data_IF_719079014973
#
_entry.id   IF_719079014973
#
_cell.length_a   1.000
_cell.length_b   1.000
_cell.length_c   1.000
_cell.angle_alpha   90.00
_cell.angle_beta   90.00
_cell.angle_gamma   90.00
#
_symmetry.space_group_name_H-M   'P 1'
#
loop_
_entity.id
_entity.type
_entity.pdbx_description
1 polymer ?
#
# COMPACT_ATOMS: atom_id res chain seq x y z
N UNK A 1 5.32 10.13 -12.86
CA UNK A 1 6.14 9.03 -11.65
C UNK A 1 5.93 7.47 -11.73
N UNK A 2 5.19 6.75 -12.15
CA UNK A 2 5.31 5.74 -12.52
C UNK A 2 5.48 5.37 -14.18
N UNK A 3 6.15 6.70 -14.55
CA UNK A 3 6.90 6.04 -15.84
C UNK A 3 8.31 6.18 -15.81
N UNK A 4 8.97 6.46 -14.69
CA UNK A 4 10.13 6.05 -14.31
C UNK A 4 10.49 4.82 -14.54
N UNK A 5 11.31 4.07 -15.43
CA UNK A 5 11.69 2.59 -15.41
C UNK A 5 11.82 1.92 -14.47
N UNK A 6 11.26 0.20 -14.71
CA UNK A 6 11.84 -0.71 -13.77
C UNK A 6 13.11 -1.01 -13.26
N UNK A 7 14.10 -0.44 -14.29
CA UNK A 7 15.16 -0.72 -13.94
C UNK A 7 15.78 0.43 -13.40
N UNK A 8 15.48 1.60 -13.20
CA UNK A 8 15.35 2.48 -12.01
C UNK A 8 15.41 1.79 -10.14
N UNK A 9 13.79 1.32 -10.44
CA UNK A 9 13.04 0.79 -8.70
C UNK A 9 14.05 -0.69 -8.67
N UNK A 10 14.46 -1.23 -9.52
CA UNK A 10 15.71 -2.17 -9.32
C UNK A 10 16.83 -1.69 -8.27
N UNK A 11 17.24 -0.76 -8.88
CA UNK A 11 18.35 -0.14 -8.17
C UNK A 11 18.51 -0.47 -6.73
N UNK A 12 17.19 0.12 -6.35
CA UNK A 12 17.08 0.57 -4.52
C UNK A 12 15.72 -0.17 -3.77
N UNK A 13 15.53 -0.90 -4.71
CA UNK A 13 14.54 -1.66 -4.20
C UNK A 13 14.80 -2.78 -3.42
N UNK A 14 14.08 -3.27 -3.01
CA UNK A 14 13.93 -5.16 -2.26
C UNK A 14 14.31 -6.23 -3.80
N UNK A 15 14.25 -7.18 -4.03
CA UNK A 15 13.77 -8.14 -5.34
C UNK A 15 12.34 -8.30 -5.27
N UNK A 16 11.31 -8.13 -4.42
CA UNK A 16 10.05 -8.16 -3.93
C UNK A 16 9.64 -6.85 -4.99
N UNK A 17 10.37 -5.85 -5.31
CA UNK A 17 10.03 -4.67 -5.76
C UNK A 17 9.07 -3.81 -5.21
N UNK A 18 9.45 -3.52 -4.10
CA UNK A 18 8.05 -3.15 -3.05
C UNK A 18 8.16 -2.12 -2.83
N UNK A 19 7.35 -0.50 -3.23
CA UNK A 19 7.69 0.54 -3.12
C UNK A 19 7.09 0.92 -2.22
N UNK A 20 6.94 0.75 -0.99
CA UNK A 20 6.37 0.94 0.50
C UNK A 20 6.60 0.94 1.87
N UNK A 21 6.81 1.31 2.65
CA UNK A 21 7.19 1.06 4.00
C UNK A 21 7.33 -0.09 4.13
N UNK A 22 8.47 -1.11 4.66
CA UNK A 22 9.16 -2.16 5.52
C UNK A 22 8.32 -1.94 6.73
N UNK A 23 8.47 -3.25 7.41
CA UNK A 23 8.18 -3.39 8.80
C UNK A 23 9.75 -3.95 9.38
N UNK A 24 10.18 -3.24 10.53
CA UNK A 24 11.16 -3.64 10.98
C UNK A 24 10.94 -4.25 12.43
N UNK A 25 10.43 -4.59 12.73
CA UNK A 25 9.65 -4.99 14.32
C UNK A 25 10.87 -6.02 14.70
N UNK A 26 12.06 -6.42 14.13
CA UNK A 26 12.89 -7.07 14.77
C UNK A 26 14.96 -5.83 14.59
N UNK A 27 15.27 -6.23 15.43
CA UNK A 27 17.06 -5.85 14.85
C UNK A 27 17.34 -6.59 13.71
N UNK A 28 18.17 -6.21 13.43
CA UNK A 28 19.10 -6.65 12.06
C UNK A 28 18.52 -7.78 11.08
N UNK A 29 16.90 -7.45 10.60
CA UNK A 29 16.48 -7.05 9.18
C UNK A 29 17.12 -6.48 8.52
N UNK A 30 17.34 -6.97 7.17
CA UNK A 30 17.28 -6.19 6.26
C UNK A 30 16.23 -5.74 5.36
N UNK A 31 16.38 -5.37 4.37
CA UNK A 31 15.22 -4.60 3.53
C UNK A 31 13.88 -5.25 3.21
N UNK A 32 15.07 -6.49 2.58
CA UNK A 32 13.93 -7.77 2.02
C UNK A 32 12.42 -8.68 3.03
N UNK A 33 13.96 -8.76 4.16
CA UNK A 33 13.36 -9.77 5.20
C UNK A 33 12.11 -8.57 6.11
N UNK A 34 12.31 -7.31 6.07
CA UNK A 34 11.82 -6.34 6.73
C UNK A 34 10.21 -6.10 5.62
N UNK A 35 10.08 -6.42 4.33
CA UNK A 35 8.96 -6.13 3.27
C UNK A 35 8.26 -7.31 2.94
N UNK A 36 9.17 -8.75 3.54
CA UNK A 36 8.54 -10.12 3.90
C UNK A 36 7.45 -9.73 5.28
N UNK A 37 7.84 -9.35 6.36
CA UNK A 37 7.42 -9.22 7.82
C UNK A 37 6.31 -8.58 7.58
N UNK A 38 6.39 -7.15 6.68
CA UNK A 38 4.92 -6.58 6.52
C UNK A 38 3.92 -7.08 5.53
N UNK A 39 4.85 -8.20 5.00
CA UNK A 39 3.49 -8.75 3.95
C UNK A 39 2.75 -9.95 5.00
N UNK A 40 3.42 -10.16 5.89
CA UNK A 40 3.14 -11.82 6.83
C UNK A 40 2.05 -11.02 7.60
N UNK A 41 2.29 -9.92 8.39
CA UNK A 41 1.51 -8.97 9.57
C UNK A 41 0.26 -8.82 8.69
N UNK A 42 0.34 -7.90 7.48
CA UNK A 42 -0.94 -7.70 6.55
C UNK A 42 -1.71 -9.00 6.29
N UNK A 43 -1.08 -9.95 6.00
CA UNK A 43 -1.75 -11.29 6.09
C UNK A 43 -2.66 -11.81 7.32
N UNK A 44 -1.61 -11.79 8.11
CA UNK A 44 -2.50 -12.47 9.53
C UNK A 44 -3.73 -11.63 10.00
N UNK A 45 -3.49 -10.12 9.62
CA UNK A 45 -4.84 -8.84 10.12
C UNK A 45 -6.01 -8.87 8.89
N UNK A 46 -5.50 -9.38 7.66
CA UNK A 46 -7.07 -9.75 6.80
C UNK A 46 -7.31 -11.47 7.48
N UNK A 47 -6.33 -11.88 7.61
CA UNK A 47 -7.16 -13.55 8.47
C UNK A 47 -6.69 -14.20 7.51
N UNK A 48 -5.83 -14.15 6.43
CA UNK A 48 -5.78 -15.30 5.05
C UNK A 48 -4.92 -16.67 5.04
N UNK A 49 -5.93 -17.37 4.76
CA UNK A 49 -5.87 -18.84 4.80
C UNK A 49 -5.71 -19.34 3.61
N UNK A 50 -5.18 -20.72 3.51
CA UNK A 50 -4.82 -21.17 2.67
C UNK A 50 -6.39 -21.46 1.22
N UNK A 51 -6.10 -21.48 0.23
CA UNK A 51 -8.00 -21.27 -0.36
C UNK A 51 -8.07 -20.23 -0.35
N UNK A 52 -8.53 -19.16 -0.09
CA UNK A 52 -9.31 -18.14 0.05
C UNK A 52 -8.71 -17.63 -1.04
N UNK A 53 -9.78 -16.44 -1.43
CA UNK A 53 -9.33 -15.41 -3.12
C UNK A 53 -9.49 -14.03 -2.09
N UNK A 54 -8.56 -13.69 -2.52
CA UNK A 54 -8.08 -12.00 -1.85
C UNK A 54 -7.99 -11.01 -3.07
N UNK A 55 -8.46 -10.15 -2.96
CA UNK A 55 -8.57 -8.95 -3.78
C UNK A 55 -7.14 -8.13 -3.36
N UNK A 56 -6.30 -7.86 -3.92
CA UNK A 56 -5.15 -6.94 -3.54
C UNK A 56 -5.19 -5.51 -4.75
N UNK A 57 -5.70 -4.34 -4.09
CA UNK A 57 -5.80 -3.12 -4.69
C UNK A 57 -4.98 -2.47 -4.80
N UNK A 58 -4.42 -2.55 -5.83
CA UNK A 58 -2.76 -1.54 -6.28
C UNK A 58 -1.76 -3.07 -6.00
N UNK A 59 -1.70 -3.52 -6.62
CA UNK A 59 -0.41 -4.71 -6.46
C UNK A 59 0.81 -4.50 -7.15
N UNK A 60 1.02 -3.00 -7.61
CA UNK A 60 2.52 -2.78 -8.15
C UNK A 60 2.85 -4.01 -9.03
N UNK A 61 4.05 -4.02 -8.83
CA UNK A 61 5.08 -5.38 -9.29
C UNK A 61 4.76 -6.48 -9.01
N UNK A 62 3.34 -6.97 -8.05
CA UNK A 62 3.15 -7.83 -7.79
C UNK A 62 3.67 -8.83 -6.55
N UNK A 63 4.42 -8.02 -5.51
CA UNK A 63 5.41 -9.02 -4.73
C UNK A 63 4.46 -9.36 -4.00
N UNK A 64 3.56 -8.61 -2.94
CA UNK A 64 2.31 -8.88 -1.74
C UNK A 64 1.37 -10.57 -2.79
N UNK A 65 1.01 -10.49 -4.01
CA UNK A 65 0.64 -11.20 -4.48
C UNK A 65 1.09 -12.70 -4.36
N UNK A 66 2.55 -12.43 -5.10
CA UNK A 66 3.16 -13.76 -5.26
C UNK A 66 3.87 -14.27 -3.73
N UNK A 67 3.94 -13.35 -2.59
CA UNK A 67 4.10 -13.90 -1.34
C UNK A 67 3.07 -14.60 -0.81
N UNK A 68 1.22 -14.08 -0.78
CA UNK A 68 0.50 -14.89 -0.63
C UNK A 68 0.14 -15.99 -1.26
N UNK A 69 0.17 -15.97 -2.29
CA UNK A 69 -0.05 -17.03 -3.61
C UNK A 69 1.40 -18.04 -2.72
N UNK A 70 2.23 -17.78 -2.75
CA UNK A 70 3.31 -18.85 -2.10
C UNK A 70 3.44 -19.56 -0.97
N UNK A 71 3.46 -18.16 0.10
CA UNK A 71 3.61 -18.90 1.52
C UNK A 71 2.62 -19.05 2.13
N UNK A 72 1.15 -18.68 1.55
CA UNK A 72 -0.38 -18.78 2.83
C UNK A 72 -1.15 -20.00 1.08
N UNK A 73 -0.68 -20.27 0.31
CA UNK A 73 -0.94 -20.91 -0.56
C UNK A 73 -2.84 -19.89 -1.07
N UNK A 74 -3.09 -19.27 -0.87
CA UNK A 74 -3.98 -18.25 -1.72
C UNK A 74 -4.19 -17.78 -3.29
N UNK A 75 -5.25 -17.50 -3.62
CA UNK A 75 -5.85 -17.05 -4.84
C UNK A 75 -5.98 -15.62 -4.65
N UNK A 76 -5.20 -14.96 -5.53
CA UNK A 76 -5.26 -13.43 -5.54
C UNK A 76 -5.73 -13.21 -7.21
N UNK A 77 -6.17 -12.11 -6.92
CA UNK A 77 -6.96 -11.09 -7.98
C UNK A 77 -5.99 -9.57 -7.36
N UNK A 78 -5.14 -9.36 -8.29
CA UNK A 78 -3.94 -8.43 -8.20
C UNK A 78 -4.75 -7.21 -9.09
N UNK A 79 -4.70 -6.34 -8.71
CA UNK A 79 -5.04 -4.77 -9.53
C UNK A 79 -4.25 -3.81 -9.54
N UNK A 80 -3.95 -3.26 -10.53
CA UNK A 80 -3.41 -1.92 -10.75
C UNK A 80 -4.29 -1.55 -12.07
N UNK A 81 -3.82 0.17 -12.49
CA UNK A 81 -4.13 0.74 -13.44
C UNK A 81 -2.50 1.50 -14.41
N UNK A 82 -1.45 0.62 -13.89
CA UNK A 82 0.16 0.98 -14.29
C UNK A 82 -0.23 -0.90 -15.42
N UNK A 83 0.17 -0.31 -16.90
CA UNK A 83 0.22 -1.87 -18.11
C UNK A 83 1.92 -2.18 -17.22
N UNK A 84 2.39 -1.06 -17.16
CA UNK A 84 3.88 -1.59 -17.08
C UNK A 84 3.98 -2.11 -15.95
N UNK A 85 3.58 -1.99 -14.58
CA UNK A 85 3.39 -2.79 -13.37
C UNK A 85 2.82 -4.02 -13.76
N UNK A 86 1.71 -3.89 -14.75
CA UNK A 86 0.85 -4.91 -14.64
C UNK A 86 1.75 -6.17 -15.61
N UNK A 87 2.57 -5.84 -16.40
CA UNK A 87 3.59 -6.26 -17.72
C UNK A 87 4.72 -7.45 -16.47
N UNK A 88 4.90 -6.58 -15.48
CA UNK A 88 6.26 -6.46 -14.94
C UNK A 88 5.56 -8.00 -13.95
N UNK A 89 4.32 -7.87 -13.02
CA UNK A 89 3.70 -8.23 -12.40
C UNK A 89 3.67 -9.79 -13.03
N UNK A 90 2.65 -9.97 -14.35
CA UNK A 90 2.90 -11.16 -14.79
C UNK A 90 3.50 -11.97 -14.96
N UNK A 91 5.07 -11.25 -15.63
CA UNK A 91 5.94 -12.25 -15.85
C UNK A 91 6.54 -12.72 -14.37
N UNK A 92 6.45 -12.03 -13.31
CA UNK A 92 7.28 -12.44 -12.15
C UNK A 92 5.68 -13.61 -11.70
N UNK A 93 4.74 -13.65 -11.91
CA UNK A 93 4.08 -14.98 -11.07
C UNK A 93 4.13 -15.82 -12.00
N UNK A 94 3.82 -15.64 -13.77
CA UNK A 94 4.56 -16.27 -14.56
C UNK A 94 5.95 -17.12 -14.20
N UNK A 95 7.10 -16.20 -13.96
CA UNK A 95 8.45 -17.28 -13.68
C UNK A 95 8.00 -17.78 -12.40
N UNK A 96 7.21 -17.54 -11.81
CA UNK A 96 7.02 -17.90 -10.04
C UNK A 96 6.57 -19.26 -10.41
N UNK A 97 5.85 -19.98 -11.46
CA UNK A 97 4.49 -21.07 -11.43
C UNK A 97 3.56 -20.72 -10.80
N UNK A 98 2.71 -19.63 -10.75
CA UNK A 98 1.80 -19.24 -9.77
C UNK A 98 0.61 -18.94 -10.75
N UNK A 99 0.59 -19.06 -12.24
CA UNK A 99 -0.50 -18.32 -13.16
C UNK A 99 -1.86 -19.28 -12.92
N UNK A 100 -2.13 -20.21 -12.29
CA UNK A 100 -3.41 -20.67 -11.82
C UNK A 100 -3.59 -20.07 -10.73
N UNK A 101 -3.08 -19.35 -9.93
CA UNK A 101 -3.73 -18.91 -8.21
C UNK A 101 -3.52 -17.33 -8.29
N UNK A 102 -2.48 -16.64 -9.20
CA UNK A 102 -2.57 -15.24 -9.34
C UNK A 102 -2.73 -14.46 -10.42
N UNK A 103 -4.41 -13.95 -10.29
CA UNK A 103 -4.54 -13.18 -11.86
C UNK A 103 -3.78 -11.96 -11.72
N UNK A 104 -3.41 -10.63 -12.49
CA UNK A 104 -3.34 -9.77 -12.26
C UNK A 104 -3.87 -9.08 -13.84
N UNK A 105 -4.56 -8.04 -12.93
CA UNK A 105 -6.13 -6.96 -14.30
C UNK A 105 -5.28 -5.81 -13.82
N UNK A 106 -5.46 -4.87 -15.27
CA UNK A 106 -5.72 -3.42 -15.45
C UNK A 106 -6.97 -3.24 -15.45
N UNK A 107 -7.54 -2.46 -14.43
CA UNK A 107 -8.60 -2.55 -14.38
C UNK A 107 -8.92 -1.34 -12.84
N UNK A 108 -10.16 -0.56 -12.73
CA UNK A 108 -10.20 0.16 -11.74
C UNK A 108 -10.61 -0.10 -10.78
N UNK A 109 -10.29 -0.13 -9.39
CA UNK A 109 -11.25 -0.64 -8.39
C UNK A 109 -12.60 -0.48 -8.31
N UNK A 110 -13.27 0.77 -9.00
CA UNK A 110 -15.01 0.86 -8.88
C UNK A 110 -15.03 -0.15 -9.87
N UNK A 111 -14.65 -0.83 -10.78
CA UNK A 111 -15.38 -1.54 -11.93
C UNK A 111 -15.17 -3.37 -11.30
N UNK A 112 -14.77 -3.44 -9.91
CA UNK A 112 -14.64 -4.79 -9.82
C UNK A 112 -16.00 -5.73 -9.81
N UNK A 113 -16.36 -6.77 -9.64
CA UNK A 113 -17.78 -6.70 -9.77
C UNK A 113 -17.95 -8.29 -8.99
N UNK A 114 -16.51 -8.91 -8.60
CA UNK A 114 -16.59 -10.14 -8.01
C UNK A 114 -16.60 -9.54 -6.27
N UNK A 115 -16.63 -10.72 -5.32
CA UNK A 115 -16.20 -10.90 -4.27
C UNK A 115 -15.41 -11.41 -3.77
N UNK A 116 -14.59 -11.30 -2.96
CA UNK A 116 -13.62 -11.78 -1.87
C UNK A 116 -13.44 -12.04 -0.77
N UNK A 117 -12.59 -13.17 -0.35
CA UNK A 117 -12.57 -13.60 1.56
C UNK A 117 -11.71 -12.20 2.21
N UNK A 118 -11.16 -11.70 1.33
CA UNK A 118 -10.20 -10.69 1.80
C UNK A 118 -9.92 -9.29 0.88
N UNK A 119 -9.71 -8.38 1.66
CA UNK A 119 -9.20 -7.24 0.50
C UNK A 119 -7.95 -6.37 1.43
N UNK A 120 -6.87 -7.11 0.49
CA UNK A 120 -5.66 -5.76 0.90
C UNK A 120 -4.94 -4.61 0.20
N UNK A 121 -4.64 -3.93 0.40
CA UNK A 121 -4.19 -2.56 -0.19
C UNK A 121 -2.96 -1.93 0.51
N UNK A 122 -1.88 -1.52 -0.42
CA UNK A 122 -0.97 -1.07 -0.01
C UNK A 122 -0.46 -0.30 -0.53
N UNK A 123 -0.55 1.09 0.04
CA UNK A 123 -0.07 2.42 -0.05
C UNK A 123 -0.85 2.61 -1.92
N UNK A 124 -2.00 2.48 -1.73
CA UNK A 124 -2.55 2.91 -2.99
C UNK A 124 -3.44 4.06 -2.53
N UNK A 125 -3.73 3.96 -1.09
CA UNK A 125 -5.00 4.93 -0.80
C UNK A 125 -4.73 6.85 -1.25
N UNK A 126 -3.45 6.98 -1.40
CA UNK A 126 -2.48 7.89 -1.95
C UNK A 126 -2.57 8.50 -2.95
N UNK A 127 -3.51 8.03 -3.76
CA UNK A 127 -3.60 7.70 -5.44
C UNK A 127 -5.46 8.33 -5.34
N UNK A 128 -6.56 7.62 -4.48
CA UNK A 128 -7.66 8.07 -4.70
C UNK A 128 -8.00 9.52 -4.50
N UNK A 129 -7.25 10.32 -3.57
CA UNK A 129 -7.67 11.47 -3.36
C UNK A 129 -8.84 11.79 -2.52
N UNK A 130 -8.95 12.62 -1.39
CA UNK A 130 -10.31 12.93 -0.77
C UNK A 130 -11.51 13.02 -1.31
N UNK A 131 -12.06 13.08 -2.80
CA UNK A 131 -13.11 13.38 -3.26
C UNK A 131 -13.78 11.59 -3.36
N UNK A 132 -12.91 10.72 -3.59
CA UNK A 132 -12.97 9.02 -3.63
C UNK A 132 -12.71 8.45 -2.33
N UNK A 133 -12.32 8.73 -1.58
CA UNK A 133 -12.68 8.08 0.07
C UNK A 133 -14.14 7.57 -0.06
N UNK A 134 -15.11 8.15 -0.17
CA UNK A 134 -16.36 7.26 0.44
C UNK A 134 -16.51 6.49 -1.13
N UNK A 135 -16.23 6.66 -2.48
CA UNK A 135 -16.45 5.63 -3.22
C UNK A 135 -15.04 4.45 -2.96
N UNK A 136 -14.19 4.58 -2.39
CA UNK A 136 -13.10 3.40 -2.16
C UNK A 136 -13.60 2.63 -1.06
N UNK A 137 -13.61 2.87 0.07
CA UNK A 137 -14.44 1.81 1.28
C UNK A 137 -15.67 1.86 1.22
N UNK A 138 -16.81 2.38 0.06
CA UNK A 138 -18.00 1.84 -0.21
C UNK A 138 -17.75 0.76 -1.36
N UNK A 139 -16.56 0.51 -2.15
CA UNK A 139 -16.42 -0.57 -2.67
C UNK A 139 -15.54 -1.82 -2.21
N UNK A 140 -14.91 -1.21 -1.17
CA UNK A 140 -13.67 -2.40 -0.79
C UNK A 140 -15.26 -3.32 0.51
N UNK A 141 -16.46 -2.51 1.19
CA UNK A 141 -17.22 -3.47 1.57
C UNK A 141 -18.12 -4.06 0.51
N UNK A 142 -18.43 -3.10 -0.48
CA UNK A 142 -19.61 -4.30 -1.24
C UNK A 142 -18.60 -6.05 -1.98
N UNK A 143 -17.12 -5.70 -2.27
CA UNK A 143 -16.61 -6.61 -2.81
C UNK A 143 -16.41 -7.71 -2.21
N UNK A 144 -16.12 -7.46 -0.16
CA UNK A 144 -15.86 -8.17 0.77
C UNK A 144 -17.02 -8.86 0.84
N UNK A 145 -16.77 -10.67 1.23
CA UNK A 145 -17.42 -11.54 1.54
C UNK A 145 -18.08 -11.37 3.23
N UNK A 146 -19.05 -11.51 3.52
CA UNK A 146 -19.69 -11.98 5.18
C UNK A 146 -18.37 -12.36 5.49
N UNK A 147 -18.12 -11.74 6.96
CA UNK A 147 -16.96 -12.46 7.57
C UNK A 147 -15.36 -12.40 7.06
N UNK A 148 -15.42 -11.80 5.60
CA UNK A 148 -14.14 -11.32 5.55
C UNK A 148 -13.50 -9.78 5.88
N UNK A 149 -12.41 -10.03 5.83
CA UNK A 149 -11.62 -8.53 6.34
C UNK A 149 -10.21 -7.97 5.31
N UNK A 150 -10.35 -7.27 5.99
CA UNK A 150 -9.41 -5.60 5.29
C UNK A 150 -8.26 -5.29 5.62
N UNK A 151 -7.28 -5.50 5.21
CA UNK A 151 -5.88 -4.77 5.79
C UNK A 151 -5.67 -3.73 4.98
N UNK A 152 -4.82 -2.78 5.43
CA UNK A 152 -4.27 -1.52 4.74
C UNK A 152 -3.49 -0.68 5.06
N UNK A 153 -2.31 -0.89 4.58
CA UNK A 153 -1.58 0.43 4.82
C UNK A 153 -1.74 1.51 4.21
N UNK A 154 -1.52 2.60 4.89
CA UNK A 154 -1.35 4.19 3.59
C UNK A 154 -0.46 4.92 4.71
N UNK A 155 0.11 5.86 4.03
CA UNK A 155 0.57 6.97 4.15
C UNK A 155 -0.50 8.42 4.74
N UNK A 156 -0.29 8.86 6.03
CA UNK A 156 -1.51 9.50 6.61
C UNK A 156 -0.78 10.84 7.32
N UNK A 157 -1.69 12.16 7.46
CA UNK A 157 -0.95 13.43 7.45
C UNK A 157 -1.83 13.65 8.63
N UNK A 158 -1.62 14.23 9.99
CA UNK A 158 -2.67 14.78 10.84
C UNK A 158 -3.54 15.14 10.53
N UNK A 159 -4.68 14.81 11.63
CA UNK A 159 -5.85 15.66 11.18
C UNK A 159 -6.07 17.14 11.77
N UNK A 160 -5.11 17.44 12.35
CA UNK A 160 -4.76 19.17 12.85
C UNK A 160 -4.55 19.87 11.46
N UNK A 161 -3.77 19.10 10.63
CA UNK A 161 -3.39 19.89 8.94
C UNK A 161 -4.28 19.17 8.43
N UNK A 162 -4.76 18.67 8.29
CA UNK A 162 -5.65 18.01 6.94
C UNK A 162 -6.57 18.92 6.22
N UNK A 163 -7.31 19.65 6.71
CA UNK A 163 -7.89 20.81 6.05
C UNK A 163 -7.24 21.61 4.78
N UNK A 164 -6.26 22.20 5.84
CA UNK A 164 -5.29 23.12 5.22
C UNK A 164 -4.65 22.05 3.99
N UNK A 165 -3.86 21.26 4.14
CA UNK A 165 -3.11 20.21 3.56
C UNK A 165 -4.23 19.56 2.26
N UNK A 166 -5.07 19.21 1.83
CA UNK A 166 -5.89 19.23 0.81
C UNK A 166 -6.59 19.96 0.01
N UNK A 167 -6.15 21.62 0.17
CA UNK A 167 -6.45 22.67 -0.21
C UNK A 167 -5.41 23.53 -1.07
N UNK A 168 -3.87 22.62 -0.51
CA UNK A 168 -2.83 23.66 -0.78
C UNK A 168 -2.31 22.32 -2.04
N UNK A 169 -1.31 22.41 -2.53
CA UNK A 169 0.00 21.80 -3.04
C UNK A 169 1.28 21.98 -2.17
N UNK A 170 1.75 20.86 -2.55
CA UNK A 170 3.17 20.71 -1.69
C UNK A 170 4.75 20.29 -3.36
N UNK A 171 5.98 20.59 -2.45
CA UNK A 171 6.86 20.13 -3.55
C UNK A 171 6.30 18.88 -4.17
N UNK A 172 6.50 17.91 -3.43
CA UNK A 172 6.11 16.66 -3.84
C UNK A 172 4.82 15.86 -4.64
N UNK A 173 3.62 16.36 -4.10
CA UNK A 173 2.98 16.34 -5.03
C UNK A 173 3.22 17.28 -6.55
N UNK A 174 3.73 18.58 -6.48
CA UNK A 174 4.20 18.79 -7.75
C UNK A 174 5.16 18.19 -8.59
N UNK A 175 6.19 17.70 -7.63
CA UNK A 175 7.62 16.58 -8.84
C UNK A 175 7.26 15.73 -8.81
N UNK A 176 6.86 14.74 -8.09
CA UNK A 176 7.20 13.21 -7.64
C UNK A 176 5.89 12.78 -7.46
N UNK A 177 4.65 13.06 -7.00
CA UNK A 177 3.50 12.41 -7.04
C UNK A 177 2.33 13.31 -7.29
N UNK A 178 2.31 13.80 -8.79
CA UNK A 178 1.28 14.66 -9.60
C UNK A 178 -0.49 13.68 -8.89
N UNK A 179 -0.83 14.57 -8.38
CA UNK A 179 -2.55 14.20 -7.82
C UNK A 179 -2.17 13.42 -6.47
N UNK A 180 -1.37 12.97 -6.14
CA UNK A 180 -0.98 12.06 -4.27
C UNK A 180 -1.74 13.03 -3.77
N UNK A 181 -2.17 12.42 -2.75
CA UNK A 181 -3.42 13.20 -1.41
C UNK A 181 -3.13 11.82 -0.21
N UNK A 182 -2.74 12.34 0.57
CA UNK A 182 -2.30 11.62 1.75
C UNK A 182 -3.78 11.88 2.86
N UNK A 183 -4.61 11.03 2.93
CA UNK A 183 -5.43 10.56 3.99
C UNK A 183 -5.29 11.11 5.61
N UNK A 184 -6.12 11.68 6.19
CA UNK A 184 -6.21 11.87 7.57
C UNK A 184 -6.52 10.54 8.43
N UNK A 185 -6.20 9.65 9.29
CA UNK A 185 -7.18 8.92 9.74
C UNK A 185 -8.80 9.51 10.72
N UNK A 186 -9.11 10.06 10.79
CA UNK A 186 -10.16 11.10 11.24
C UNK A 186 -11.03 11.13 9.70
N UNK A 187 -10.26 11.56 8.39
CA UNK A 187 -11.27 11.43 7.19
C UNK A 187 -11.70 9.81 6.65
N UNK A 188 -10.65 8.87 6.93
CA UNK A 188 -10.23 7.58 6.68
C UNK A 188 -11.55 7.02 7.96
N UNK A 189 -11.59 7.22 8.71
CA UNK A 189 -12.72 6.67 10.12
C UNK A 189 -14.37 7.43 9.67
N UNK A 190 -14.44 8.74 9.06
CA UNK A 190 -15.42 9.48 8.38
C UNK A 190 -15.59 8.90 7.39
N UNK A 191 -15.22 8.04 6.38
CA UNK A 191 -15.43 7.56 5.32
C UNK A 191 -16.08 6.15 5.28
N UNK A 192 -15.66 5.72 6.19
CA UNK A 192 -16.10 4.73 6.60
C UNK A 192 -17.03 4.22 7.81
N UNK A 193 -17.32 5.28 8.50
CA UNK A 193 -18.90 5.70 8.85
C UNK A 193 -20.23 6.08 8.37
N UNK A 194 -19.88 6.59 7.30
CA UNK A 194 -20.67 7.42 6.29
C UNK A 194 -21.37 5.91 5.64
N UNK A 195 -19.87 4.95 4.54
CA UNK A 195 -20.23 4.34 3.88
C UNK A 195 -20.54 2.88 3.90
N UNK A 196 -19.72 2.85 5.02
CA UNK A 196 -19.70 1.20 5.36
C UNK A 196 -20.77 0.45 6.48
N UNK A 197 -20.20 -0.61 6.63
CA UNK A 197 -20.41 -1.46 8.03
C UNK A 197 -19.03 -1.98 8.70
N UNK A 198 -17.97 -1.53 7.59
CA UNK A 198 -16.52 -1.62 8.44
C UNK A 198 -15.99 -0.97 9.35
N UNK A 199 -15.66 -1.31 10.80
CA UNK A 199 -14.62 -0.77 11.56
C UNK A 199 -13.43 -1.43 11.93
N UNK A 200 -12.57 -0.58 12.02
CA UNK A 200 -11.49 -0.25 13.04
C UNK A 200 -11.53 -1.47 13.69
N UNK A 201 -10.34 -2.56 13.39
CA UNK A 201 -10.22 -3.39 14.59
C UNK A 201 -8.61 -3.77 14.91
N UNK A 202 -8.00 -2.87 14.48
CA UNK A 202 -6.51 -2.90 14.86
C UNK A 202 -5.87 -1.54 13.57
N UNK A 203 -5.05 -0.75 14.94
CA UNK A 203 -4.16 -0.11 13.96
C UNK A 203 -3.00 0.00 14.60
N UNK A 204 -1.78 0.12 14.15
CA UNK A 204 -0.35 0.61 14.63
C UNK A 204 0.51 1.44 13.33
N UNK A 205 1.41 2.48 13.81
CA UNK A 205 1.97 3.52 12.99
C UNK A 205 3.03 2.98 12.79
N UNK A 206 3.87 3.20 11.43
CA UNK A 206 4.72 2.51 11.12
C UNK A 206 5.95 3.27 10.52
N UNK A 207 5.65 5.24 11.06
CA UNK A 207 6.55 6.04 10.78
C UNK A 207 7.98 5.65 10.98
N UNK A 208 8.20 5.16 11.88
CA UNK A 208 10.13 4.45 12.80
C UNK A 208 10.36 3.97 11.37
N UNK A 209 9.67 2.88 10.82
CA UNK A 209 10.21 2.15 9.90
C UNK A 209 10.15 2.36 8.45
N UNK A 210 9.12 3.33 7.83
CA UNK A 210 9.10 4.07 7.00
C UNK A 210 10.47 4.99 6.69
N UNK A 211 10.91 5.69 7.88
CA UNK A 211 12.58 6.41 7.75
C UNK A 211 13.09 5.59 7.67
N UNK A 212 13.43 4.37 8.30
CA UNK A 212 14.17 3.26 8.31
C UNK A 212 14.29 2.97 6.53
N UNK A 213 12.97 2.58 5.84
CA UNK A 213 13.07 2.46 4.45
C UNK A 213 13.26 2.88 3.36
N UNK A 214 13.09 4.27 3.71
CA UNK A 214 13.66 5.41 2.75
C UNK A 214 14.98 5.65 3.21
N UNK A 215 15.93 5.72 4.32
CA UNK A 215 17.09 5.34 4.19
C UNK A 215 18.16 4.33 3.73
N UNK A 216 17.09 3.24 3.77
CA UNK A 216 17.67 2.21 2.94
C UNK A 216 17.93 2.50 1.80
N UNK A 217 16.73 2.96 1.01
CA UNK A 217 16.29 2.71 -0.37
C UNK A 217 17.72 4.51 -0.98
N UNK A 218 17.88 5.32 -0.40
CA UNK A 218 18.97 6.39 -0.60
C UNK A 218 20.00 5.58 -0.63
N UNK A 219 20.38 4.99 0.50
CA UNK A 219 21.48 3.91 0.45
C UNK A 219 22.07 3.91 -0.69
N UNK A 220 21.06 2.71 -0.99
CA UNK A 220 21.28 1.52 -2.15
C UNK A 220 20.94 2.61 -3.28
N UNK A 221 20.24 3.18 -3.44
CA UNK A 221 20.39 4.64 -4.50
C UNK A 221 21.46 4.84 -5.39
N UNK A 222 22.37 5.41 -4.17
CA UNK A 222 23.53 5.68 -4.20
C UNK A 222 24.35 5.07 -4.75
N UNK A 223 25.20 3.97 -4.04
CA UNK A 223 25.41 2.40 -4.38
C UNK A 223 25.14 2.20 -5.55
N UNK A 224 24.01 2.70 -6.26
CA UNK A 224 24.19 2.15 -7.82
C UNK A 224 24.26 3.77 -8.70
N UNK A 225 24.58 4.88 -8.60
CA UNK A 225 24.68 6.18 -8.61
C UNK A 225 25.38 5.43 -10.36
N UNK A 226 26.35 4.87 -10.53
CA UNK A 226 27.08 4.63 -12.12
C UNK A 226 26.07 4.12 -13.01
N UNK A 227 25.18 3.17 -12.38
CA UNK A 227 24.48 2.69 -12.94
C UNK A 227 23.16 3.53 -13.40
N UNK A 228 22.55 3.84 -12.33
CA UNK A 228 21.29 5.31 -12.52
C UNK A 228 22.06 5.65 -13.65
N UNK A 229 23.17 6.61 -13.82
CA UNK A 229 23.81 7.33 -14.71
C UNK A 229 23.49 6.58 -15.93
N UNK A 230 24.11 5.40 -16.36
CA UNK A 230 24.13 4.16 -17.26
C UNK A 230 22.69 4.52 -18.16
N UNK A 231 21.62 4.68 -16.86
CA UNK A 231 20.53 4.52 -17.46
C UNK A 231 19.76 5.93 -18.19
N UNK A 232 20.75 7.32 -18.38
CA UNK A 232 20.64 8.22 -18.67
C UNK A 232 19.92 9.58 -17.98
N UNK A 233 19.74 9.11 -16.67
CA UNK A 233 19.28 10.22 -15.75
C UNK A 233 20.48 11.13 -15.05
N UNK A 234 20.62 12.37 -15.41
CA UNK A 234 21.73 13.25 -15.02
C UNK A 234 21.50 13.81 -13.58
N UNK A 235 22.61 14.81 -13.12
CA UNK A 235 22.70 15.12 -12.48
C UNK A 235 21.33 16.07 -11.57
N UNK A 236 20.12 16.46 -11.99
CA UNK A 236 19.06 17.57 -11.86
C UNK A 236 18.45 15.86 -11.48
N UNK A 237 18.71 15.01 -11.74
CA UNK A 237 17.35 13.39 -11.51
C UNK A 237 18.15 13.37 -10.05
N UNK A 238 19.23 12.96 -10.42
CA UNK A 238 19.86 12.21 -8.62
C UNK A 238 19.79 13.26 -7.69
N UNK A 239 20.46 14.77 -8.05
CA UNK A 239 19.89 15.52 -6.69
C UNK A 239 18.14 15.54 -6.40
N UNK A 240 17.44 15.49 -7.50
CA UNK A 240 15.77 15.92 -7.09
C UNK A 240 15.56 14.20 -6.20
N UNK A 241 15.94 13.35 -6.83
CA UNK A 241 15.36 12.00 -5.87
C UNK A 241 16.14 11.68 -4.75
N UNK A 242 17.61 12.15 -4.28
CA UNK A 242 18.18 12.26 -3.29
C UNK A 242 17.14 13.23 -2.46
N UNK A 243 16.97 14.40 -2.78
CA UNK A 243 16.07 15.01 -1.78
C UNK A 243 14.60 14.68 -1.58
N UNK A 244 13.90 14.03 -2.58
CA UNK A 244 12.59 13.54 -2.14
C UNK A 244 13.02 12.64 -1.26
N UNK A 245 13.73 11.47 -1.11
CA UNK A 245 13.79 10.54 -0.33
C UNK A 245 14.33 11.06 1.26
N UNK A 246 15.45 11.80 1.53
CA UNK A 246 15.68 12.18 2.67
C UNK A 246 14.85 13.30 2.97
N UNK A 247 14.14 14.21 2.21
CA UNK A 247 13.11 15.19 2.80
C UNK A 247 11.70 14.09 3.26
N UNK A 248 10.94 13.14 2.75
CA UNK A 248 10.59 12.11 3.54
C UNK A 248 10.86 11.32 4.47
N UNK A 249 12.20 10.93 5.07
CA UNK A 249 12.69 10.45 5.81
C UNK A 249 12.33 11.56 7.19
N UNK A 250 13.11 12.81 6.77
CA UNK A 250 12.75 13.72 8.11
C UNK A 250 11.38 14.15 8.31
N UNK A 251 9.92 14.09 7.67
CA UNK A 251 9.24 13.77 7.75
C UNK A 251 8.23 13.01 7.99
N UNK A 252 8.97 11.60 8.16
CA UNK A 252 8.31 10.34 9.19
C UNK A 252 9.19 10.68 10.60
N UNK A 253 10.23 10.99 10.39
CA UNK A 253 10.86 11.10 12.04
C UNK A 253 10.48 12.42 12.63
N UNK A 254 10.13 13.33 12.22
CA UNK A 254 9.61 14.60 12.71
C UNK A 254 8.09 14.29 12.93
N UNK A 255 7.29 13.21 12.59
CA UNK A 255 5.87 13.37 12.82
C UNK A 255 5.08 13.95 12.14
N UNK A 256 5.83 14.45 10.94
CA UNK A 256 4.85 15.47 10.13
C UNK A 256 3.58 14.95 9.22
N UNK A 257 4.37 13.11 8.75
CA UNK A 257 3.40 12.56 8.06
C UNK A 257 3.56 11.22 9.01
N UNK A 258 2.68 10.12 8.86
CA UNK A 258 2.46 9.02 9.32
C UNK A 258 2.03 7.56 8.58
N UNK A 259 2.68 6.55 8.86
CA UNK A 259 1.77 5.40 7.73
C UNK A 259 1.28 4.20 8.59
N UNK A 260 0.33 4.21 7.90
CA UNK A 260 -0.61 3.38 9.17
C UNK A 260 -1.15 1.86 8.68
N UNK A 261 -0.87 1.04 9.16
CA UNK A 261 -1.59 -0.21 9.02
C UNK A 261 -2.81 -0.36 10.00
N UNK A 262 -4.08 -0.86 9.03
CA UNK A 262 -5.38 -0.86 9.48
C UNK A 262 -5.81 -2.20 9.04
N UNK A 263 -6.33 -3.14 10.11
CA UNK A 263 -6.93 -4.39 9.91
C UNK A 263 -9.13 -3.48 10.56
N UNK A 264 -9.56 -3.86 9.25
CA UNK A 264 -11.26 -3.36 9.17
C UNK A 264 -12.03 -5.04 9.24
N UNK A 265 -12.74 -5.05 10.01
CA UNK A 265 -13.77 -6.05 10.20
C UNK A 265 -15.59 -5.04 9.84
N UNK A 266 -16.44 -6.40 9.84
CA UNK A 266 -17.81 -5.93 9.19
C UNK A 266 -18.44 -5.51 11.30
N UNK A 267 -18.69 -4.46 11.75
CA UNK A 267 -19.33 -4.61 12.70
C UNK A 267 -20.53 -5.10 13.22
N UNK A 268 -20.90 -6.14 14.38
CA UNK A 268 -21.88 -7.22 14.34
C UNK A 268 -22.85 -6.38 14.21
N UNK A 269 -24.12 -6.77 13.78
CA UNK A 269 -25.56 -6.17 13.37
C UNK A 269 -25.75 -5.86 14.84
N UNK A 270 -26.15 -4.53 14.74
CA UNK A 270 -27.23 -3.92 15.99
C UNK A 270 -28.55 -4.08 16.82
N UNK A 271 -28.89 -5.44 15.98
CA UNK A 271 -29.59 -6.55 16.37
C UNK A 271 -29.53 -6.84 18.05
N UNK A 272 -28.27 -6.76 18.79
CA UNK A 272 -27.52 -7.34 20.35
C UNK A 272 -27.74 -6.27 20.79
N UNK A 273 -27.46 -5.44 20.79
CA UNK A 273 -26.97 -3.91 21.81
C UNK A 273 -28.54 -3.81 22.12
N UNK A 274 -29.66 -3.70 21.24
CA UNK A 274 -31.21 -3.62 22.01
C UNK A 274 -31.38 -5.02 22.95
N UNK A 275 -30.62 -5.35 23.51
CA UNK A 275 -30.71 -6.83 24.81
C UNK A 275 -29.60 -6.71 25.56
N UNK A 276 -29.01 -5.77 25.25
CA UNK A 276 -28.03 -5.71 26.70
C UNK A 276 -28.63 -4.12 27.29
N UNK A 277 -29.67 -3.62 27.23
CA UNK A 277 -30.36 -2.14 27.90
C UNK A 277 -31.57 -3.04 28.40
N UNK A 278 -31.88 -4.25 28.82
CA UNK A 278 -33.34 -4.52 29.35
C UNK A 278 -32.83 -5.19 30.39
#
# INVERSE_FOLDING_TARGET
>A
HYDLSNELYELFLDPSMTYSSALFDRPGLDLEAAQRRKYQRLADWAGLEAGQHVLEIGCGWGGFAEFAATELGCRVTGITLSEEQASFARRRIKDAGLSDRVQIRVVDYRDIDACFDAVVSIEMLEAVGHRFLDSFFATVDRVLRPGGRVALQTITIPDQIYDRYRRGTDWIRAYIFPGGHLPSLGAIQGSLARRTGLVVSRLDDLADDYATTLREWRRRFWESEDRVRGLGFDDRFMRMWDFYLATCEAAFRDRQIGVLQLSLVRSGRSTDLARIGR
#
